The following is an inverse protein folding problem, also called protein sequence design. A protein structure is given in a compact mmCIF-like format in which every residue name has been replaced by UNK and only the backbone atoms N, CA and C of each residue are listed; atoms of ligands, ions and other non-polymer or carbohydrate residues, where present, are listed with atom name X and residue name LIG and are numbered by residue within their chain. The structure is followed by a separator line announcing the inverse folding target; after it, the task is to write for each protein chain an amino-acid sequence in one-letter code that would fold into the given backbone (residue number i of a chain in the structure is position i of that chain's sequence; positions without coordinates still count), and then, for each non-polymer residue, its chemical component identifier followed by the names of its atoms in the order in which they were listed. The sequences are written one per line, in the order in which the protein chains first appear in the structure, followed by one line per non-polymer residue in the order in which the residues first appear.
data_IF_780992243360
#
_entry.id   IF_780992243360
#
_cell.length_a   1.000
_cell.length_b   1.000
_cell.length_c   1.000
_cell.angle_alpha   90.00
_cell.angle_beta   90.00
_cell.angle_gamma   90.00
#
_symmetry.space_group_name_H-M   'P 1'
#
loop_
_entity.id
_entity.type
_entity.pdbx_description
1 polymer ?
#
# COMPACT_ATOMS: atom_id res chain seq x y z
N UNK A 1 9.16 25.23 -34.20
CA UNK A 1 9.57 23.76 -34.31
C UNK A 1 10.64 23.85 -33.04
N UNK A 2 10.26 23.82 -31.82
CA UNK A 2 11.19 23.48 -30.43
C UNK A 2 10.28 22.58 -29.58
N UNK A 3 10.90 21.43 -29.49
CA UNK A 3 10.42 19.91 -28.96
C UNK A 3 10.32 20.13 -27.38
N UNK A 4 9.23 19.65 -26.91
CA UNK A 4 9.02 19.36 -25.66
C UNK A 4 10.04 19.15 -24.65
N UNK A 5 10.81 19.73 -23.74
CA UNK A 5 11.59 18.78 -22.82
C UNK A 5 10.32 18.41 -21.92
N UNK A 6 9.49 17.33 -21.75
CA UNK A 6 9.36 16.65 -20.77
C UNK A 6 10.39 16.08 -19.78
N UNK A 7 10.82 16.92 -18.39
CA UNK A 7 11.65 16.59 -17.84
C UNK A 7 11.12 15.10 -16.97
N UNK A 8 11.62 14.35 -17.55
CA UNK A 8 11.91 12.95 -16.47
C UNK A 8 12.35 13.06 -14.91
N UNK A 9 11.60 12.93 -14.58
CA UNK A 9 12.18 13.37 -13.05
C UNK A 9 13.32 12.24 -12.94
N UNK A 10 14.98 12.50 -12.50
CA UNK A 10 15.77 11.70 -12.66
C UNK A 10 15.68 10.70 -10.91
N UNK A 11 15.60 9.51 -10.59
CA UNK A 11 15.15 9.04 -9.37
C UNK A 11 14.29 9.01 -7.92
N UNK A 12 12.73 8.73 -8.58
CA UNK A 12 12.50 8.58 -7.11
C UNK A 12 12.83 7.69 -6.37
N UNK A 13 13.83 8.63 -5.28
CA UNK A 13 14.18 7.65 -4.18
C UNK A 13 12.90 7.22 -3.25
N UNK A 14 12.76 5.88 -3.19
CA UNK A 14 11.45 5.51 -2.30
C UNK A 14 12.42 5.35 -1.47
N UNK A 15 11.91 6.84 -0.26
CA UNK A 15 12.07 6.67 0.92
C UNK A 15 10.44 6.89 1.44
N UNK A 16 11.19 6.07 2.79
CA UNK A 16 10.04 5.68 3.72
C UNK A 16 9.52 7.08 4.16
N UNK A 17 8.38 7.28 4.79
CA UNK A 17 7.49 8.50 4.94
C UNK A 17 8.49 8.80 6.51
N UNK A 18 8.14 10.51 6.48
CA UNK A 18 9.01 10.91 7.70
C UNK A 18 8.00 11.99 8.20
N UNK A 19 8.23 13.22 9.27
CA UNK A 19 7.73 13.63 9.60
C UNK A 19 7.30 15.05 9.00
N UNK A 20 7.20 15.83 9.05
CA UNK A 20 6.80 17.28 8.23
C UNK A 20 7.82 18.10 8.31
N UNK A 21 9.12 18.44 7.75
CA UNK A 21 10.18 19.16 7.89
C UNK A 21 9.64 20.18 8.16
N UNK A 22 9.57 21.14 9.03
CA UNK A 22 9.58 22.77 9.08
C UNK A 22 11.10 23.75 9.36
N UNK A 23 11.83 23.10 8.70
CA UNK A 23 13.45 23.24 8.24
C UNK A 23 14.09 23.15 9.90
N UNK A 24 15.48 23.33 9.79
CA UNK A 24 16.54 22.64 10.67
C UNK A 24 16.25 23.16 12.12
N UNK A 25 16.20 24.48 12.33
CA UNK A 25 16.15 25.24 13.55
C UNK A 25 14.70 24.71 14.19
N UNK A 26 13.46 25.18 12.94
CA UNK A 26 11.93 24.82 13.83
C UNK A 26 12.15 23.18 14.30
N UNK A 27 12.78 22.46 13.48
CA UNK A 27 12.54 20.92 13.54
C UNK A 27 13.41 20.56 15.07
N UNK A 28 14.69 21.49 15.41
CA UNK A 28 15.08 20.98 16.61
C UNK A 28 14.00 22.06 17.75
N UNK A 29 13.14 22.50 17.80
CA UNK A 29 12.35 22.96 18.66
C UNK A 29 11.22 21.69 18.81
N UNK A 30 10.43 21.68 17.66
CA UNK A 30 9.84 20.93 17.79
C UNK A 30 9.98 19.13 18.07
N UNK A 31 10.94 18.67 17.59
CA UNK A 31 11.66 17.50 17.40
C UNK A 31 12.35 16.93 18.15
N UNK A 32 13.24 17.76 18.44
CA UNK A 32 14.62 17.51 18.99
C UNK A 32 16.04 17.51 18.48
N UNK A 33 15.62 17.18 16.96
CA UNK A 33 16.57 16.51 15.87
C UNK A 33 16.81 17.90 14.82
N UNK A 34 17.66 18.19 13.88
CA UNK A 34 17.57 19.13 12.62
C UNK A 34 16.94 18.40 11.47
N UNK A 35 16.93 17.16 11.33
CA UNK A 35 16.27 16.75 10.56
C UNK A 35 14.70 16.04 11.10
N UNK A 36 13.80 16.00 10.09
CA UNK A 36 12.54 14.88 10.62
C UNK A 36 12.61 13.76 10.74
N UNK A 37 12.12 13.51 12.35
CA UNK A 37 12.19 11.91 12.27
C UNK A 37 11.39 11.55 11.11
N UNK A 38 12.16 9.81 10.57
CA UNK A 38 11.12 8.81 10.14
C UNK A 38 10.22 7.97 11.16
N UNK A 39 9.04 7.60 10.50
CA UNK A 39 8.02 7.14 11.07
C UNK A 39 8.87 5.59 10.90
N UNK A 40 8.80 4.53 12.06
CA UNK A 40 9.30 3.34 11.93
C UNK A 40 7.86 2.25 12.09
N UNK A 41 7.98 2.19 10.67
CA UNK A 41 6.97 1.34 10.41
C UNK A 41 6.96 -0.19 11.03
N UNK A 42 8.39 -0.38 11.77
CA UNK A 42 8.29 -1.96 12.47
C UNK A 42 7.61 -1.88 13.75
N UNK A 43 7.12 -1.11 14.25
CA UNK A 43 6.32 -0.78 15.48
C UNK A 43 4.69 -0.71 15.01
N UNK A 44 4.58 -1.27 13.71
CA UNK A 44 2.88 -1.69 13.56
C UNK A 44 2.82 -2.64 13.74
N UNK A 45 2.07 -3.49 14.78
CA UNK A 45 1.70 -4.29 15.34
C UNK A 45 0.21 -5.37 14.56
N UNK A 46 -0.50 -4.35 14.35
CA UNK A 46 -1.72 -4.87 13.77
C UNK A 46 -1.38 -6.09 12.31
N UNK A 47 -2.66 -6.55 12.18
CA UNK A 47 -2.32 -7.30 11.10
C UNK A 47 -2.70 -6.66 9.73
N UNK A 48 -2.44 -6.49 8.91
CA UNK A 48 -2.32 -5.25 7.88
C UNK A 48 -2.90 -6.40 6.52
N UNK A 49 -3.91 -5.98 5.94
CA UNK A 49 -3.94 -6.61 4.40
C UNK A 49 -3.86 -4.99 3.48
N UNK A 50 -2.68 -4.99 2.47
CA UNK A 50 -2.77 -3.99 1.95
C UNK A 50 -3.24 -4.26 0.13
N UNK A 51 -3.96 -3.89 -0.28
CA UNK A 51 -4.33 -3.67 -1.38
C UNK A 51 -4.01 -3.24 -2.45
N UNK A 52 -3.53 -3.54 -3.39
CA UNK A 52 -2.62 -2.60 -4.50
C UNK A 52 -2.96 -2.68 -5.85
N UNK A 53 -2.54 -1.75 -7.08
CA UNK A 53 -2.85 -2.21 -8.79
C UNK A 53 -1.86 -1.72 -8.97
N UNK A 54 -1.29 -2.04 -10.70
CA UNK A 54 -0.52 -2.02 -11.56
C UNK A 54 -0.37 -0.33 -11.77
N UNK A 55 -1.85 -0.25 -12.26
CA UNK A 55 -2.50 1.33 -12.82
C UNK A 55 -2.17 2.32 -11.50
N UNK A 56 -1.62 2.22 -11.15
CA UNK A 56 -2.15 3.13 -9.99
C UNK A 56 -0.89 4.78 -10.43
N UNK A 57 -1.48 5.63 -10.47
CA UNK A 57 -0.45 6.20 -10.76
C UNK A 57 0.05 6.97 -9.53
N UNK A 58 -0.82 7.32 -8.39
CA UNK A 58 -0.50 7.78 -6.92
C UNK A 58 0.68 6.88 -6.42
N UNK A 59 0.33 5.80 -6.16
CA UNK A 59 0.87 4.96 -5.54
C UNK A 59 1.47 3.82 -6.81
N UNK A 60 2.89 3.59 -6.76
CA UNK A 60 3.44 2.23 -7.22
C UNK A 60 2.97 1.39 -6.96
N UNK A 61 3.32 0.08 -7.29
CA UNK A 61 3.42 -1.52 -6.91
C UNK A 61 4.76 -1.67 -5.51
N UNK A 62 6.20 -0.45 -6.23
CA UNK A 62 7.08 -1.41 -5.70
C UNK A 62 6.94 -0.41 -4.55
N UNK A 63 6.61 0.55 -4.21
CA UNK A 63 6.45 1.30 -2.71
C UNK A 63 5.83 0.63 -2.10
N UNK A 64 4.46 -0.04 -2.44
CA UNK A 64 3.77 -0.83 -1.48
C UNK A 64 4.13 -2.13 -1.26
N UNK A 65 4.88 -3.16 -1.94
CA UNK A 65 5.54 -3.73 -1.77
C UNK A 65 6.94 -3.61 -0.64
N UNK A 66 7.77 -2.83 -1.05
CA UNK A 66 8.76 -2.14 0.17
C UNK A 66 8.34 -1.74 1.32
N UNK A 67 6.81 -1.08 1.13
CA UNK A 67 6.35 -0.76 2.56
C UNK A 67 5.63 -2.03 3.56
N UNK A 68 5.40 -3.41 2.64
CA UNK A 68 5.16 -4.56 3.42
C UNK A 68 5.85 -5.14 3.81
N UNK A 69 7.13 -4.79 2.73
CA UNK A 69 8.29 -6.22 3.18
C UNK A 69 9.09 -5.23 4.60
N UNK A 70 8.93 -4.01 4.81
CA UNK A 70 9.61 -3.29 6.37
C UNK A 70 8.49 -4.04 7.72
N UNK A 71 7.04 -3.89 7.00
CA UNK A 71 6.04 -4.34 8.39
C UNK A 71 5.85 -5.72 8.69
N UNK A 72 7.42 -6.22 8.32
CA UNK A 72 7.05 -7.70 8.75
C UNK A 72 6.35 -8.55 9.32
N UNK A 73 5.95 -9.79 9.48
CA UNK A 73 5.09 -10.96 9.92
C UNK A 73 3.62 -10.53 10.42
N UNK A 74 3.11 -9.28 10.01
CA UNK A 74 1.82 -8.48 10.41
C UNK A 74 1.02 -7.98 9.04
N UNK A 75 1.79 -8.18 8.14
CA UNK A 75 1.11 -7.69 6.76
C UNK A 75 1.37 -8.50 5.50
N UNK A 76 0.29 -8.59 4.68
CA UNK A 76 -0.10 -9.57 3.71
C UNK A 76 -0.36 -8.12 2.58
N UNK A 77 -0.05 -8.98 0.95
CA UNK A 77 -0.52 -7.75 0.07
C UNK A 77 -1.18 -8.40 -0.78
N UNK A 78 -2.25 -7.76 -1.41
CA UNK A 78 -2.83 -8.25 -2.75
C UNK A 78 -2.90 -7.41 -3.37
N UNK A 79 -2.72 -8.13 -4.81
CA UNK A 79 -2.86 -7.19 -6.23
C UNK A 79 -4.70 -7.56 -6.55
N UNK A 80 -5.13 -6.07 -6.71
CA UNK A 80 -6.32 -6.49 -7.90
C UNK A 80 -6.35 -6.91 -9.31
N UNK A 81 -6.87 -8.25 -9.65
CA UNK A 81 -6.39 -8.79 -10.67
C UNK A 81 -6.94 -8.00 -11.79
N UNK A 82 -7.92 -6.84 -12.04
CA UNK A 82 -7.67 -5.87 -13.03
C UNK A 82 -6.81 -5.09 -13.29
N UNK A 83 -6.13 -5.24 -14.55
CA UNK A 83 -4.66 -4.29 -14.71
C UNK A 83 -5.00 -3.41 -14.79
N UNK A 84 -6.05 -2.57 -15.11
CA UNK A 84 -6.44 -1.06 -15.78
C UNK A 84 -7.19 -0.65 -14.66
N UNK A 85 -7.24 -1.43 -13.07
CA UNK A 85 -7.90 -0.70 -12.28
C UNK A 85 -6.86 0.60 -11.44
N UNK A 86 -7.10 2.09 -11.29
CA UNK A 86 -6.51 2.97 -10.45
C UNK A 86 -6.86 3.26 -9.54
N UNK A 87 -6.01 4.32 -8.48
CA UNK A 87 -6.18 4.86 -7.53
C UNK A 87 -7.70 5.15 -7.08
N UNK A 88 -8.40 5.82 -8.41
CA UNK A 88 -9.52 6.19 -7.74
C UNK A 88 -10.69 4.88 -7.86
N UNK A 89 -10.39 3.80 -8.68
CA UNK A 89 -11.00 2.72 -9.17
C UNK A 89 -12.08 2.15 -7.36
N UNK A 90 -10.61 2.02 -6.40
CA UNK A 90 -11.41 1.66 -5.09
C UNK A 90 -12.07 2.65 -4.65
N UNK A 91 -12.63 3.41 -4.67
CA UNK A 91 -13.87 3.88 -4.14
C UNK A 91 -14.83 4.18 -5.38
N UNK A 92 -14.69 4.44 -6.67
CA UNK A 92 -15.90 5.18 -7.36
C UNK A 92 -15.78 3.91 -8.80
N UNK A 93 -15.44 2.51 -8.81
CA UNK A 93 -15.17 1.77 -9.57
C UNK A 93 -16.70 1.10 -9.92
N UNK A 94 -17.29 0.71 -10.91
CA UNK A 94 -18.56 -0.20 -10.32
C UNK A 94 -18.14 -1.49 -10.26
N UNK A 95 -16.83 -2.36 -10.40
CA UNK A 95 -16.43 -3.16 -9.93
C UNK A 95 -15.81 -3.46 -8.77
N UNK A 96 -15.78 -2.26 -8.20
CA UNK A 96 -14.81 -2.02 -6.62
C UNK A 96 -15.53 -3.12 -5.53
N UNK A 97 -16.67 -3.42 -5.65
CA UNK A 97 -17.03 -3.95 -5.01
C UNK A 97 -16.62 -5.59 -4.77
N UNK A 98 -17.03 -6.59 -6.24
CA UNK A 98 -16.12 -7.86 -6.74
C UNK A 98 -14.69 -7.56 -6.33
N UNK A 99 -13.81 -6.43 -6.90
CA UNK A 99 -12.44 -6.26 -6.88
C UNK A 99 -12.05 -6.26 -5.78
N UNK A 100 -12.25 -5.81 -4.63
CA UNK A 100 -11.77 -5.29 -3.47
C UNK A 100 -12.35 -5.11 -2.19
N UNK A 101 -14.07 -5.18 -1.93
CA UNK A 101 -14.91 -4.79 -1.02
C UNK A 101 -15.35 -6.32 -0.22
N UNK A 102 -15.83 -7.11 -1.49
CA UNK A 102 -15.61 -8.55 -0.93
C UNK A 102 -14.74 -9.28 -0.12
N UNK A 103 -13.54 -9.10 -0.57
CA UNK A 103 -12.46 -9.35 -0.25
C UNK A 103 -11.88 -9.19 1.30
N UNK A 104 -12.37 -7.95 1.53
CA UNK A 104 -12.38 -6.72 2.86
C UNK A 104 -13.16 -7.68 4.19
N UNK A 105 -14.92 -7.70 3.56
CA UNK A 105 -15.41 -8.66 4.03
C UNK A 105 -15.64 -9.86 4.22
N UNK A 106 -14.75 -10.31 3.73
CA UNK A 106 -14.75 -11.64 3.60
C UNK A 106 -13.32 -11.75 4.94
N UNK A 107 -12.12 -11.37 4.86
CA UNK A 107 -11.39 -11.24 5.46
C UNK A 107 -11.69 -11.17 7.27
N UNK A 108 -12.65 -10.39 7.50
CA UNK A 108 -13.54 -9.73 8.49
C UNK A 108 -14.38 -10.45 9.32
N UNK A 109 -14.53 -11.53 8.74
CA UNK A 109 -15.66 -12.53 8.94
C UNK A 109 -14.48 -13.62 9.43
N UNK A 110 -13.74 -14.10 8.49
CA UNK A 110 -12.25 -14.86 8.70
C UNK A 110 -12.42 -14.84 10.73
N UNK A 111 -12.11 -13.10 11.01
CA UNK A 111 -11.41 -12.71 11.76
C UNK A 111 -12.34 -12.83 13.30
N UNK A 112 -13.71 -12.15 12.66
CA UNK A 112 -14.85 -13.03 13.77
C UNK A 112 -14.94 -14.28 14.09
N UNK A 113 -15.12 -15.04 13.21
CA UNK A 113 -15.62 -16.33 13.74
C UNK A 113 -16.81 -17.06 13.28
N UNK A 114 -17.11 -15.61 11.93
CA UNK A 114 -18.31 -15.74 11.24
C UNK A 114 -17.85 -16.36 9.75
N UNK A 115 -19.03 -17.79 9.87
CA UNK A 115 -18.84 -18.44 8.34
C UNK A 115 -18.75 -17.68 7.12
N UNK A 116 -17.60 -18.05 6.34
CA UNK A 116 -17.47 -17.13 4.42
C UNK A 116 -18.78 -17.74 3.64
N UNK A 117 -18.65 -16.06 3.11
CA UNK A 117 -19.77 -16.42 2.15
C UNK A 117 -19.96 -17.53 0.87
N UNK A 118 -20.96 -17.83 0.99
CA UNK A 118 -21.19 -19.39 0.44
C UNK A 118 -20.71 -18.65 -1.32
N UNK A 119 -19.63 -19.28 -1.75
CA UNK A 119 -18.76 -19.41 -2.99
C UNK A 119 -17.48 -18.79 -3.26
N UNK A 120 -17.34 -18.14 -1.97
CA UNK A 120 -15.70 -17.73 -1.91
C UNK A 120 -14.73 -18.74 -1.35
N UNK A 121 -14.47 -19.88 -2.31
CA UNK A 121 -13.36 -20.47 -2.20
C UNK A 121 -12.11 -19.84 -2.20
N UNK A 122 -11.26 -18.88 -1.36
CA UNK A 122 -10.20 -18.61 -1.03
C UNK A 122 -8.95 -20.19 -1.64
N UNK A 123 -9.04 -19.93 -3.06
CA UNK A 123 -7.60 -20.36 -3.56
C UNK A 123 -6.38 -20.58 -2.81
N UNK A 124 -6.15 -20.83 -1.60
CA UNK A 124 -4.57 -20.78 -1.06
C UNK A 124 -3.47 -21.42 -2.07
N UNK A 125 -3.36 -21.09 -3.35
CA UNK A 125 -1.97 -21.31 -3.84
C UNK A 125 -0.80 -21.07 -2.81
N UNK A 126 -0.65 -21.87 -1.89
CA UNK A 126 0.27 -22.12 -1.41
C UNK A 126 1.35 -22.52 -2.56
N UNK A 127 2.05 -21.54 -3.30
CA UNK A 127 3.26 -21.96 -3.84
C UNK A 127 4.59 -22.17 -3.32
N UNK A 128 3.98 -23.82 -3.01
CA UNK A 128 5.78 -24.63 -2.56
C UNK A 128 6.27 -25.72 -3.20
N UNK A 129 6.86 -25.27 -4.60
CA UNK A 129 7.68 -26.22 -5.16
C UNK A 129 8.32 -25.00 -6.26
N UNK A 130 9.61 -25.09 -6.86
CA UNK A 130 10.75 -26.10 -6.21
C UNK A 130 11.95 -25.05 -6.34
#
# INVERSE_FOLDING_TARGET
MATSLLGQQPNKQHTMGRMWSYGAIRNLIVYGTRDPPKYDLQLITVRTTMHYTVSDFLLDEKDVLAMASVMRNNTRVKRVPRESFTHEDFVAAFDAKEMVTDHVIAALKVESGMAPLAGFQARVTTSREK
#
